data_IF_480474079717
#
_entry.id   IF_480474079717
#
_cell.length_a   1.000
_cell.length_b   1.000
_cell.length_c   1.000
_cell.angle_alpha   90.00
_cell.angle_beta   90.00
_cell.angle_gamma   90.00
#
_symmetry.space_group_name_H-M   'P 1'
#
loop_
_entity.id
_entity.type
_entity.pdbx_description
1 polymer ?
#
# COMPACT_ATOMS: atom_id res chain seq x y z
N UNK A 1 -24.04 3.96 7.01
CA UNK A 1 -23.40 2.48 6.63
C UNK A 1 -21.87 3.06 6.80
N UNK A 2 -20.85 2.36 7.54
CA UNK A 2 -19.36 2.73 7.88
C UNK A 2 -19.08 3.05 6.34
N UNK A 3 -18.01 3.76 6.51
CA UNK A 3 -17.29 3.59 5.36
C UNK A 3 -16.42 2.57 5.17
N UNK A 4 -16.02 1.92 5.86
CA UNK A 4 -15.22 -0.07 5.95
C UNK A 4 -15.60 -0.10 7.08
N UNK A 5 -14.91 -1.76 7.09
CA UNK A 5 -15.04 -2.71 7.81
C UNK A 5 -14.21 -2.28 9.16
N UNK A 6 -15.09 -2.27 10.31
CA UNK A 6 -14.71 -2.19 12.22
C UNK A 6 -14.18 -0.81 11.94
N UNK A 7 -14.90 0.16 11.13
CA UNK A 7 -14.42 1.70 11.39
C UNK A 7 -13.80 2.04 12.82
N UNK A 8 -14.93 2.18 14.01
CA UNK A 8 -14.55 2.61 15.05
C UNK A 8 -13.20 1.76 15.59
N UNK A 9 -13.01 0.56 14.92
CA UNK A 9 -11.44 0.18 16.27
C UNK A 9 -10.81 0.55 14.96
N UNK A 10 -10.39 0.91 13.58
CA UNK A 10 -9.27 1.56 13.01
C UNK A 10 -8.82 2.64 12.78
N UNK A 11 -10.05 3.57 12.77
CA UNK A 11 -10.14 5.18 12.84
C UNK A 11 -9.12 5.90 13.68
N UNK A 12 -8.99 5.52 15.02
CA UNK A 12 -7.89 6.57 15.63
C UNK A 12 -6.50 6.40 15.21
N UNK A 13 -5.86 5.24 14.43
CA UNK A 13 -4.97 4.90 13.94
C UNK A 13 -4.81 5.30 12.54
N UNK A 14 -6.00 5.40 11.88
CA UNK A 14 -6.21 6.11 10.29
C UNK A 14 -5.93 7.26 10.62
N UNK A 15 -6.53 8.34 11.37
CA UNK A 15 -6.73 9.56 11.99
C UNK A 15 -5.50 10.06 12.24
N UNK A 16 -4.31 8.90 13.14
CA UNK A 16 -2.95 9.70 13.62
C UNK A 16 -2.42 9.61 11.76
N UNK A 17 -2.27 8.78 10.66
CA UNK A 17 -2.29 8.95 9.77
C UNK A 17 -2.52 9.85 9.22
N UNK A 18 -3.84 10.37 8.68
CA UNK A 18 -4.10 11.44 8.07
C UNK A 18 -3.66 12.84 8.80
N UNK A 19 -3.25 13.44 10.11
CA UNK A 19 -3.07 14.26 10.80
C UNK A 19 -1.39 14.32 10.83
N UNK A 20 -0.82 13.18 11.13
CA UNK A 20 0.36 13.71 10.50
C UNK A 20 0.82 14.20 9.03
N UNK A 21 -0.36 13.86 7.94
CA UNK A 21 0.30 14.48 6.57
C UNK A 21 -0.61 15.63 6.62
N UNK A 22 -1.03 16.16 7.39
CA UNK A 22 -2.04 17.13 7.40
C UNK A 22 -2.85 17.44 6.47
N UNK A 23 -3.80 15.88 6.58
CA UNK A 23 -5.30 15.85 6.26
C UNK A 23 -6.30 16.03 7.60
N UNK A 24 -7.66 16.13 6.85
CA UNK A 24 -8.68 16.01 8.07
C UNK A 24 -8.95 15.04 8.44
N UNK A 25 -9.49 14.89 9.78
CA UNK A 25 -9.82 13.49 10.21
C UNK A 25 -10.68 12.91 9.89
N UNK A 26 -11.31 11.55 9.82
CA UNK A 26 -12.28 10.99 9.78
C UNK A 26 -12.44 10.52 7.69
N UNK A 27 -14.01 10.36 7.65
CA UNK A 27 -14.54 10.16 5.99
C UNK A 27 -13.73 11.52 5.27
N UNK A 28 -13.86 12.69 5.92
CA UNK A 28 -13.44 14.12 5.12
C UNK A 28 -12.17 13.68 4.96
N UNK A 29 -11.26 13.42 5.77
CA UNK A 29 -10.00 13.12 5.44
C UNK A 29 -9.30 12.55 4.29
N UNK A 30 -9.88 11.10 4.43
CA UNK A 30 -9.88 10.43 3.35
C UNK A 30 -10.63 10.25 1.94
N UNK A 31 -11.71 11.08 2.05
CA UNK A 31 -11.87 12.05 0.41
C UNK A 31 -10.76 12.80 0.24
N UNK A 32 -10.33 13.78 1.04
CA UNK A 32 -9.16 14.62 0.45
C UNK A 32 -8.01 14.31 -0.04
N UNK A 33 -7.49 13.48 0.26
CA UNK A 33 -6.70 12.15 0.05
C UNK A 33 -6.97 11.11 -1.23
N UNK A 34 -8.25 10.96 -1.40
CA UNK A 34 -8.71 10.82 -2.55
C UNK A 34 -8.65 11.42 -4.03
N UNK A 35 -9.14 12.83 -3.52
CA UNK A 35 -9.23 13.67 -4.43
C UNK A 35 -7.53 14.35 -4.61
N UNK A 36 -6.53 14.21 -3.61
CA UNK A 36 -5.15 14.20 -4.28
C UNK A 36 -4.89 13.65 -5.11
N UNK A 37 -5.26 11.85 -5.41
CA UNK A 37 -5.11 11.60 -5.91
C UNK A 37 -5.46 11.48 -7.27
N UNK A 38 -6.63 11.93 -7.62
CA UNK A 38 -7.25 12.26 -8.62
C UNK A 38 -7.05 13.17 -9.64
N UNK A 39 -6.14 14.49 -8.58
CA UNK A 39 -5.62 15.32 -9.23
C UNK A 39 -4.84 15.10 -9.59
N UNK A 40 -3.79 13.96 -9.39
CA UNK A 40 -2.74 13.47 -10.20
C UNK A 40 -2.94 12.63 -11.59
N UNK A 41 -4.25 12.55 -11.97
CA UNK A 41 -4.75 11.55 -12.62
C UNK A 41 -4.90 9.92 -12.62
N UNK A 42 -5.05 9.85 -11.15
CA UNK A 42 -4.89 8.58 -10.83
C UNK A 42 -6.07 7.67 -9.55
N UNK A 43 -7.20 7.26 -9.32
CA UNK A 43 -7.55 6.69 -8.65
C UNK A 43 -7.12 5.51 -8.00
N UNK A 44 -6.70 5.10 -6.58
CA UNK A 44 -5.89 4.29 -5.84
C UNK A 44 -7.44 3.16 -5.55
N UNK A 45 -8.48 3.87 -5.04
CA UNK A 45 -9.70 3.26 -4.76
C UNK A 45 -10.00 2.11 -5.92
N UNK A 46 -10.04 3.05 -6.81
CA UNK A 46 -10.68 1.64 -8.34
C UNK A 46 -9.62 0.80 -8.78
N UNK A 47 -8.26 1.30 -8.62
CA UNK A 47 -7.37 0.38 -8.80
C UNK A 47 -7.02 -0.53 -7.93
N UNK A 48 -7.68 -0.29 -6.95
CA UNK A 48 -7.68 -1.80 -5.91
C UNK A 48 -8.64 -2.50 -6.55
N UNK A 49 -9.79 -1.95 -6.56
CA UNK A 49 -10.82 -3.21 -6.97
C UNK A 49 -10.66 -3.45 -8.48
N UNK A 50 -10.36 -2.91 -8.87
CA UNK A 50 -10.06 -3.59 -10.50
C UNK A 50 -9.13 -4.77 -10.69
N UNK A 51 -7.71 -4.72 -9.20
CA UNK A 51 -6.74 -6.08 -9.07
C UNK A 51 -7.55 -6.64 -8.63
N UNK A 52 -8.55 -6.60 -7.43
CA UNK A 52 -8.96 -7.75 -6.98
C UNK A 52 -10.24 -7.41 -6.37
N UNK A 53 -11.32 -7.71 -7.47
CA UNK A 53 -12.67 -7.42 -7.41
C UNK A 53 -13.72 -7.91 -6.34
N UNK A 54 -13.20 -8.72 -5.29
CA UNK A 54 -13.64 -9.06 -4.01
C UNK A 54 -12.27 -8.60 -2.61
N UNK A 55 -12.03 -7.39 -3.25
CA UNK A 55 -11.59 -6.74 -1.56
C UNK A 55 -11.87 -5.96 -0.89
N UNK A 56 -12.09 -5.70 0.51
CA UNK A 56 -13.07 -4.93 1.29
C UNK A 56 -12.67 -3.37 1.07
N UNK A 57 -13.40 -2.99 1.82
CA UNK A 57 -13.33 -1.42 1.66
C UNK A 57 -12.35 -0.72 2.20
N UNK A 58 -11.79 -1.43 3.68
CA UNK A 58 -10.67 -0.80 4.30
C UNK A 58 -9.33 -1.13 3.26
N UNK A 59 -9.29 -2.25 2.82
CA UNK A 59 -7.78 -2.35 1.73
C UNK A 59 -8.30 -1.13 0.49
N UNK A 60 -8.93 -0.82 0.13
CA UNK A 60 -9.18 0.15 -1.29
C UNK A 60 -8.99 1.35 -0.19
N UNK A 61 -9.62 2.05 1.13
CA UNK A 61 -8.82 3.55 1.72
C UNK A 61 -7.48 2.94 1.97
N UNK A 62 -7.06 1.93 2.35
CA UNK A 62 -5.47 1.77 2.62
C UNK A 62 -4.66 2.15 1.55
N UNK A 63 -4.98 1.94 0.15
CA UNK A 63 -4.41 2.36 -0.53
C UNK A 63 -4.37 3.61 -1.15
N UNK A 64 -5.63 4.31 -1.12
CA UNK A 64 -5.73 5.62 -0.99
C UNK A 64 -5.25 6.78 0.02
N UNK A 65 -5.33 6.35 1.30
CA UNK A 65 -4.09 7.24 2.18
C UNK A 65 -2.42 6.89 2.11
N UNK A 66 -2.21 5.46 1.79
CA UNK A 66 -0.72 5.55 1.04
C UNK A 66 -0.02 6.14 0.04
N UNK A 67 -1.51 6.33 -1.05
CA UNK A 67 -0.73 6.75 -2.42
C UNK A 67 -0.86 8.56 -1.92
N UNK A 68 -2.09 9.02 -1.12
CA UNK A 68 -1.63 10.32 -0.82
C UNK A 68 -0.18 10.60 0.19
N UNK A 69 -0.16 9.73 0.92
CA UNK A 69 1.41 9.97 1.61
C UNK A 69 2.50 9.75 0.75
N UNK A 70 2.62 8.70 -0.28
CA UNK A 70 3.53 8.77 -1.20
C UNK A 70 3.74 9.87 -2.23
N UNK A 71 2.57 10.60 -2.29
CA UNK A 71 2.46 12.00 -2.80
C UNK A 71 3.14 12.81 -2.06
N UNK A 72 3.07 13.30 -0.96
CA UNK A 72 3.15 14.00 -0.07
C UNK A 72 4.81 14.21 -0.06
N UNK A 73 5.24 12.74 0.46
CA UNK A 73 6.26 12.53 0.66
C UNK A 73 7.45 12.54 -0.65
N UNK A 74 6.97 12.66 -2.12
CA UNK A 74 7.83 12.63 -2.71
C UNK A 74 7.63 14.19 -2.88
N UNK A 75 6.95 15.32 -3.16
CA UNK A 75 6.53 16.26 -3.11
C UNK A 75 7.96 17.42 -2.25
N UNK A 76 7.85 16.26 -0.67
CA UNK A 76 8.66 17.11 0.11
C UNK A 76 10.51 16.65 -0.27
N UNK A 77 10.20 15.44 -0.72
CA UNK A 77 12.09 15.04 -0.94
C UNK A 77 12.39 15.35 -2.02
N UNK A 78 11.48 15.24 -2.96
CA UNK A 78 12.23 15.12 -4.26
C UNK A 78 11.90 13.63 -5.18
N UNK A 79 11.87 12.96 -4.02
CA UNK A 79 12.05 11.72 -4.65
C UNK A 79 10.59 10.55 -5.01
N UNK A 80 10.76 10.43 -6.39
CA UNK A 80 10.05 10.34 -7.75
C UNK A 80 9.80 8.26 -7.64
N UNK A 81 10.81 8.04 -7.07
CA UNK A 81 11.12 6.45 -7.49
C UNK A 81 9.80 5.53 -6.95
N UNK A 82 9.50 4.74 -7.95
CA UNK A 82 8.22 3.66 -7.64
C UNK A 82 8.64 2.74 -6.35
N UNK A 83 10.21 2.33 -5.92
CA UNK A 83 10.79 1.92 -4.75
C UNK A 83 10.34 2.77 -3.39
N UNK A 84 10.69 4.29 -3.13
CA UNK A 84 10.35 4.87 -2.38
C UNK A 84 8.62 5.18 -2.48
N UNK A 85 7.96 5.35 -3.54
CA UNK A 85 6.44 5.46 -3.26
C UNK A 85 5.78 4.01 -2.50
N UNK A 86 6.30 2.99 -2.78
CA UNK A 86 5.72 1.59 -2.70
C UNK A 86 6.32 1.83 -1.37
N UNK A 87 7.43 2.32 -0.47
CA UNK A 87 7.41 2.28 0.79
C UNK A 87 6.46 2.80 1.40
N UNK A 88 6.48 4.38 0.80
CA UNK A 88 5.34 5.14 1.56
C UNK A 88 3.78 4.71 1.90
N UNK A 89 3.57 4.08 0.55
CA UNK A 89 1.97 2.99 0.79
C UNK A 89 1.63 2.70 1.80
N UNK A 90 2.80 1.46 1.76
CA UNK A 90 3.22 0.85 3.08
C UNK A 90 2.45 1.58 4.39
N UNK A 91 3.12 2.86 4.93
CA UNK A 91 2.16 3.77 5.68
C UNK A 91 0.97 3.56 5.66
N UNK A 92 0.15 3.93 4.78
CA UNK A 92 -1.48 3.60 4.84
C UNK A 92 -1.68 2.34 4.66
N UNK A 93 -0.82 1.46 4.43
CA UNK A 93 -1.34 0.08 4.95
C UNK A 93 -1.52 0.08 5.94
N UNK A 94 -0.41 0.10 6.75
CA UNK A 94 -0.31 0.06 8.26
C UNK A 94 -1.36 0.85 9.26
N UNK A 95 -1.67 2.04 8.81
CA UNK A 95 -2.43 2.94 9.17
C UNK A 95 -3.68 2.04 9.90
N UNK A 96 -3.91 1.22 8.57
CA UNK A 96 -5.55 0.49 8.90
C UNK A 96 -5.68 -0.55 9.19
N UNK A 97 -3.92 -1.37 9.97
CA UNK A 97 -3.61 -2.39 10.71
C UNK A 97 -4.55 -2.08 11.86
N UNK A 98 -5.69 -2.93 12.68
CA UNK A 98 -6.05 -2.84 13.54
C UNK A 98 -5.28 -3.30 14.71
N UNK A 99 -5.23 -2.37 16.23
CA UNK A 99 -4.63 -1.86 17.29
C UNK A 99 -4.62 -3.44 17.78
N UNK A 100 -3.70 -4.10 18.11
CA UNK A 100 -3.55 -5.40 19.03
C UNK A 100 -3.94 -6.36 18.21
N UNK A 101 -4.01 -6.24 16.73
CA UNK A 101 -3.81 -7.84 15.62
C UNK A 101 -2.51 -7.59 15.21
N UNK A 102 -2.30 -9.06 15.19
CA UNK A 102 -1.07 -9.60 14.82
C UNK A 102 -0.71 -9.01 13.44
N UNK A 103 -1.49 -8.68 12.59
CA UNK A 103 -0.74 -7.23 11.58
C UNK A 103 -0.40 -5.95 12.01
N UNK A 104 -1.01 -5.29 13.06
CA UNK A 104 0.10 -4.08 13.68
C UNK A 104 1.00 -4.72 14.32
N UNK A 105 1.20 -5.54 15.55
CA UNK A 105 2.07 -6.22 16.23
C UNK A 105 3.52 -6.43 14.90
N UNK A 106 3.07 -7.34 13.94
CA UNK A 106 4.63 -7.34 13.13
C UNK A 106 4.15 -6.12 12.06
N UNK A 107 4.08 -5.28 12.01
CA UNK A 107 3.81 -4.20 11.25
C UNK A 107 3.54 -4.52 9.64
N UNK A 108 2.80 -5.78 9.86
CA UNK A 108 2.36 -6.16 8.03
C UNK A 108 2.38 -5.32 6.76
N UNK A 109 1.83 -3.88 7.69
CA UNK A 109 1.33 -2.75 6.18
C UNK A 109 2.71 -1.98 5.96
N UNK A 110 3.39 -1.73 6.53
CA UNK A 110 5.24 -1.75 5.97
C UNK A 110 5.85 -2.42 5.51
N UNK A 111 5.61 -4.16 6.58
CA UNK A 111 6.10 -5.23 5.33
C UNK A 111 6.02 -4.94 3.90
N UNK A 112 4.63 -5.06 3.46
CA UNK A 112 3.93 -5.26 2.51
C UNK A 112 4.46 -4.12 1.39
N UNK A 113 4.84 -2.39 1.78
CA UNK A 113 5.43 -1.81 0.87
C UNK A 113 6.63 -2.04 1.00
N UNK A 114 7.88 -2.23 2.17
CA UNK A 114 9.01 -2.72 1.61
C UNK A 114 9.44 -3.42 0.58
N UNK A 115 8.55 -4.80 0.49
CA UNK A 115 8.28 -5.37 0.24
C UNK A 115 8.30 -4.94 -1.36
N UNK A 116 7.51 -4.13 -1.85
CA UNK A 116 6.75 -3.54 -3.22
C UNK A 116 8.39 -2.57 -3.28
N UNK A 117 8.71 -2.04 -2.50
CA UNK A 117 9.71 -1.11 -2.34
C UNK A 117 11.10 -1.82 -3.37
N UNK A 118 11.43 -3.08 -2.56
CA UNK A 118 12.52 -3.67 -2.54
C UNK A 118 12.34 -4.40 -4.13
N UNK A 119 11.46 -5.15 -4.44
CA UNK A 119 10.60 -5.26 -5.94
C UNK A 119 11.14 -4.34 -7.02
N UNK A 120 10.68 -2.89 -6.94
CA UNK A 120 10.91 -2.17 -7.92
C UNK A 120 12.62 -1.21 -7.95
N UNK A 121 13.33 -1.46 -6.70
CA UNK A 121 14.62 -0.96 -6.90
C UNK A 121 15.43 -1.94 -7.83
N UNK A 122 16.26 -1.04 -8.70
CA UNK A 122 17.24 -1.77 -9.37
C UNK A 122 18.16 -2.66 -8.78
N UNK A 123 18.51 -2.00 -6.98
CA UNK A 123 19.49 -3.02 -6.52
C UNK A 123 19.36 -4.64 -5.96
N UNK A 124 17.92 -4.58 -6.06
CA UNK A 124 17.52 -5.88 -6.29
C UNK A 124 17.73 -6.58 -7.87
N UNK A 125 18.26 -7.47 -7.84
CA UNK A 125 18.37 -8.52 -8.31
C UNK A 125 18.03 -9.78 -8.24
N UNK A 126 17.63 -10.33 -7.51
CA UNK A 126 17.14 -12.02 -7.49
C UNK A 126 15.32 -11.69 -6.23
N UNK A 127 14.56 -12.23 -6.64
CA UNK A 127 13.20 -12.36 -5.70
C UNK A 127 13.19 -14.16 -6.00
N UNK A 128 13.68 -14.28 -4.42
CA UNK A 128 13.56 -15.65 -4.24
C UNK A 128 12.15 -15.65 -3.07
N UNK A 129 11.42 -17.12 -3.37
CA UNK A 129 10.16 -17.07 -2.33
C UNK A 129 10.37 -18.85 -2.33
N UNK A 130 10.24 -18.80 -0.55
CA UNK A 130 10.03 -19.88 0.06
C UNK A 130 8.73 -20.38 0.46
N UNK A 131 7.95 -21.58 0.06
CA UNK A 131 7.26 -21.60 0.51
C UNK A 131 6.78 -22.93 1.22
N UNK A 132 5.72 -23.03 2.26
CA UNK A 132 5.75 -24.58 2.91
C UNK A 132 4.86 -25.36 1.98
N UNK A 133 4.63 -26.38 3.03
CA UNK A 133 4.19 -27.66 1.97
C UNK A 133 2.40 -27.22 1.57
N UNK A 134 1.38 -26.33 2.07
CA UNK A 134 0.39 -25.65 1.83
C UNK A 134 0.09 -24.37 1.34
N UNK A 135 1.85 -23.81 0.49
CA UNK A 135 1.68 -22.43 0.28
C UNK A 135 2.10 -22.52 -1.36
N UNK A 136 1.65 -23.27 -1.63
CA UNK A 136 1.40 -23.72 -3.55
C UNK A 136 1.06 -22.36 -4.39
N UNK A 137 -0.48 -22.26 -3.51
CA UNK A 137 -1.44 -20.97 -4.48
C UNK A 137 -0.81 -20.01 -4.43
N UNK A 138 0.09 -19.46 -2.93
CA UNK A 138 0.84 -18.47 -3.11
C UNK A 138 1.55 -18.26 -3.47
N UNK A 139 2.62 -19.26 -4.17
CA UNK A 139 3.69 -19.19 -4.94
C UNK A 139 3.45 -18.70 -6.18
N UNK A 140 2.12 -18.79 -7.21
CA UNK A 140 1.62 -18.36 -8.62
C UNK A 140 1.34 -16.90 -8.34
N UNK A 141 0.85 -16.46 -7.10
CA UNK A 141 0.79 -14.74 -6.89
C UNK A 141 2.14 -14.22 -6.38
N UNK A 142 3.36 -14.66 -6.23
CA UNK A 142 4.54 -14.07 -5.66
C UNK A 142 5.02 -13.95 -7.26
N UNK A 143 4.83 -15.22 -7.62
CA UNK A 143 5.71 -14.94 -8.85
C UNK A 143 5.08 -13.97 -10.28
N UNK A 144 3.59 -13.96 -10.15
CA UNK A 144 3.14 -12.42 -10.64
C UNK A 144 3.41 -11.14 -10.39
N UNK A 145 3.79 -11.13 -8.89
CA UNK A 145 4.22 -9.54 -8.17
C UNK A 145 5.84 -9.35 -8.95
N UNK A 146 6.63 -10.46 -8.86
CA UNK A 146 7.76 -10.30 -9.49
C UNK A 146 7.72 -10.07 -11.09
N UNK A 147 6.69 -11.14 -11.86
CA UNK A 147 6.61 -10.75 -13.51
C UNK A 147 6.19 -9.03 -13.71
N UNK A 148 5.18 -8.33 -12.31
CA UNK A 148 4.47 -7.44 -12.77
C UNK A 148 5.19 -5.60 -12.34
N UNK A 149 6.59 -6.29 -11.54
CA UNK A 149 7.69 -5.40 -10.91
C UNK A 149 8.12 -5.13 -12.18
N UNK A 150 8.61 -6.34 -12.92
CA UNK A 150 9.45 -6.28 -14.32
C UNK A 150 9.06 -5.77 -15.48
N UNK A 151 7.73 -5.38 -15.73
CA UNK A 151 7.14 -4.46 -16.42
C UNK A 151 7.78 -3.03 -16.87
N UNK A 152 8.29 -2.51 -15.54
CA UNK A 152 8.48 -0.90 -15.41
C UNK A 152 10.25 -0.52 -14.78
N UNK A 153 10.58 -2.23 -14.83
CA UNK A 153 12.49 -2.02 -14.52
C UNK A 153 13.55 -2.32 -15.55
N UNK A 154 14.55 -1.59 -15.57
CA UNK A 154 15.55 -1.86 -16.64
C UNK A 154 16.16 -2.99 -16.41
N UNK A 155 16.40 -3.73 -15.30
CA UNK A 155 16.92 -5.19 -14.95
C UNK A 155 16.16 -5.96 -14.54
N UNK A 156 15.17 -6.68 -15.04
CA UNK A 156 14.58 -7.69 -14.56
C UNK A 156 15.24 -8.80 -13.37
N UNK A 157 14.26 -8.64 -12.77
CA UNK A 157 14.67 -9.79 -11.80
C UNK A 157 14.85 -11.05 -11.63
N UNK A 158 15.82 -12.35 -11.31
CA UNK A 158 15.80 -13.37 -11.60
C UNK A 158 14.87 -13.73 -10.77
N UNK A 159 13.69 -14.70 -10.82
CA UNK A 159 12.62 -14.79 -10.02
C UNK A 159 12.90 -16.53 -9.86
#
# INVERSE_FOLDING_TARGET
MSLFEDYEGRIPQVNKALKEYGFAEGEKGLQEARDLCKSKGFDPYEICQSTQQICFEDAKWAYVLGSAIAIKEGEKSGDKTGSTAAANIGKGLQAFCLPGSVADDRKVGLGHGNLGARLLSEETQCFAFLAGHESFAAAEGAIKIAANANKVRKNKLRV
#
